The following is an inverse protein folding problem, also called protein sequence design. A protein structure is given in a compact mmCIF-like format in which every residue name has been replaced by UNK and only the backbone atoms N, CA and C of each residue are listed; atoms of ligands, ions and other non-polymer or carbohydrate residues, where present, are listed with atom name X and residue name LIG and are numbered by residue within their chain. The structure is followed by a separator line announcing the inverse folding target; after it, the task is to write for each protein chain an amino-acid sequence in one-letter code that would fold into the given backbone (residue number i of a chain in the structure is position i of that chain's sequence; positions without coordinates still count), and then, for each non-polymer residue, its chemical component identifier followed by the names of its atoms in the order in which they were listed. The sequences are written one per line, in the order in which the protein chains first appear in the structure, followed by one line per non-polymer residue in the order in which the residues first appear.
data_IF_820042424037
#
_entry.id   IF_820042424037
#
_cell.length_a   1.000
_cell.length_b   1.000
_cell.length_c   1.000
_cell.angle_alpha   90.00
_cell.angle_beta   90.00
_cell.angle_gamma   90.00
#
_symmetry.space_group_name_H-M   'P 1'
#
loop_
_entity.id
_entity.type
_entity.pdbx_description
1 polymer ?
#
# COMPACT_ATOMS: atom_id res chain seq x y z
N UNK A 1 0.04 4.14 19.87
CA UNK A 1 -0.31 4.22 18.83
C UNK A 1 1.02 3.96 17.50
N UNK A 2 0.85 3.28 16.78
CA UNK A 2 2.08 2.19 15.90
C UNK A 2 1.47 2.49 14.85
N UNK A 3 1.80 4.09 13.91
CA UNK A 3 1.53 3.85 12.18
C UNK A 3 2.53 3.77 11.36
N UNK A 4 2.53 3.58 10.22
CA UNK A 4 3.57 2.99 9.55
C UNK A 4 4.90 3.96 9.06
N UNK A 5 4.22 5.24 8.95
CA UNK A 5 4.92 6.37 8.44
C UNK A 5 4.39 8.17 9.12
N UNK A 6 5.20 8.57 8.94
CA UNK A 6 4.51 9.79 9.34
C UNK A 6 5.02 11.31 8.25
N UNK A 7 4.81 12.03 7.34
CA UNK A 7 5.02 12.83 6.37
C UNK A 7 4.39 14.54 6.89
N UNK A 8 5.32 15.29 6.98
CA UNK A 8 4.60 16.68 7.75
C UNK A 8 4.36 17.55 6.26
N UNK A 9 3.44 18.27 6.32
CA UNK A 9 3.22 19.20 5.20
C UNK A 9 2.57 18.69 4.10
N UNK A 10 2.25 17.10 4.42
CA UNK A 10 1.36 16.86 2.85
C UNK A 10 0.17 17.62 2.84
N UNK A 11 -1.04 17.75 3.32
CA UNK A 11 -1.70 18.55 3.39
C UNK A 11 -2.31 20.02 3.97
N UNK A 12 -1.68 19.78 4.81
CA UNK A 12 -1.52 21.17 5.64
C UNK A 12 0.30 21.50 5.96
N UNK A 13 0.53 22.39 5.77
CA UNK A 13 2.13 23.07 5.36
C UNK A 13 3.21 22.67 7.03
N UNK A 14 2.58 22.95 8.17
CA UNK A 14 2.81 22.90 9.57
C UNK A 14 2.60 21.25 10.41
N UNK A 15 1.64 20.48 9.75
CA UNK A 15 0.55 19.75 10.32
C UNK A 15 1.50 18.23 10.01
N UNK A 16 1.58 17.35 10.92
CA UNK A 16 2.09 15.97 10.54
C UNK A 16 0.86 15.42 9.62
N UNK A 17 0.86 14.76 9.37
CA UNK A 17 0.06 13.09 8.74
C UNK A 17 0.76 11.83 9.26
N UNK A 18 -0.10 10.91 9.51
CA UNK A 18 0.20 9.70 10.04
C UNK A 18 -0.82 8.82 8.92
N UNK A 19 0.16 7.95 8.45
CA UNK A 19 -0.12 6.98 7.50
C UNK A 19 -0.45 5.78 8.19
N UNK A 20 -1.41 4.74 7.78
CA UNK A 20 -1.42 3.71 7.64
C UNK A 20 -2.10 2.84 6.87
N UNK A 21 -0.90 1.77 5.71
CA UNK A 21 -1.20 1.21 4.74
C UNK A 21 -1.96 -0.03 4.98
N UNK A 22 -2.77 -0.83 4.40
CA UNK A 22 -3.53 -2.00 4.33
C UNK A 22 -3.71 -2.87 2.94
N UNK A 23 -3.37 -3.64 2.58
CA UNK A 23 -3.44 -4.37 1.49
C UNK A 23 -4.49 -5.49 1.49
N UNK A 24 -5.86 -5.05 1.08
CA UNK A 24 -6.95 -6.04 1.60
C UNK A 24 -7.46 -6.80 0.46
N UNK A 25 -7.68 -8.32 0.00
CA UNK A 25 -8.35 -9.46 -0.36
C UNK A 25 -9.68 -9.29 -0.81
N UNK A 26 -10.46 -8.28 -1.04
CA UNK A 26 -11.78 -7.91 -1.74
C UNK A 26 -12.32 -9.18 -1.85
N UNK A 27 -12.39 -10.12 -2.76
CA UNK A 27 -12.58 -11.55 -3.49
C UNK A 27 -12.29 -12.55 -2.51
N UNK A 28 -12.35 -12.14 -0.87
CA UNK A 28 -11.74 -13.46 -0.48
C UNK A 28 -13.07 -14.14 -0.13
N UNK A 29 -13.24 -15.19 0.12
CA UNK A 29 -14.81 -16.47 0.55
C UNK A 29 -15.43 -15.72 1.22
N UNK A 30 -15.39 -15.40 2.66
CA UNK A 30 -16.35 -14.40 3.13
C UNK A 30 -17.08 -13.29 3.02
N UNK A 31 -16.12 -12.46 2.50
CA UNK A 31 -16.77 -11.09 1.57
C UNK A 31 -17.42 -11.15 0.31
N UNK A 32 -16.97 -12.46 -0.68
CA UNK A 32 -17.74 -12.88 -1.73
C UNK A 32 -19.10 -13.57 -1.72
N UNK A 33 -18.95 -14.27 -0.47
CA UNK A 33 -20.19 -15.15 0.04
C UNK A 33 -21.44 -13.72 0.63
N UNK A 34 -21.06 -12.42 0.84
CA UNK A 34 -21.82 -11.35 1.36
C UNK A 34 -22.06 -10.21 -0.36
N UNK A 35 -21.46 -10.98 -0.81
CA UNK A 35 -21.77 -9.74 -2.58
C UNK A 35 -21.23 -8.44 -2.48
N UNK A 36 -19.93 -8.12 -1.51
CA UNK A 36 -19.49 -7.23 -1.01
C UNK A 36 -18.35 -6.20 -2.25
N UNK A 37 -18.84 -4.94 -2.63
CA UNK A 37 -18.26 -4.31 -3.66
C UNK A 37 -17.19 -4.08 -3.45
N UNK A 38 -16.12 -3.51 -4.21
CA UNK A 38 -14.80 -3.61 -3.99
C UNK A 38 -14.45 -2.11 -3.53
N UNK A 39 -15.19 -1.12 -3.70
CA UNK A 39 -15.73 -0.06 -3.06
C UNK A 39 -16.10 0.38 -1.59
N UNK A 40 -17.26 -1.00 -1.39
CA UNK A 40 -17.35 -1.03 0.07
C UNK A 40 -16.25 -1.52 0.86
N UNK A 41 -15.61 -2.92 0.27
CA UNK A 41 -14.64 -3.61 1.31
C UNK A 41 -13.53 -2.21 1.24
N UNK A 42 -13.26 -1.21 0.64
CA UNK A 42 -12.37 -0.30 0.96
C UNK A 42 -12.84 1.11 1.58
N UNK A 43 -13.99 1.03 1.60
CA UNK A 43 -14.73 2.05 2.50
C UNK A 43 -14.69 1.61 3.91
N UNK A 44 -14.92 0.60 4.10
CA UNK A 44 -15.11 -0.15 5.28
C UNK A 44 -13.82 -0.83 6.34
N UNK A 45 -12.75 -0.73 4.92
CA UNK A 45 -11.49 -0.92 5.67
C UNK A 45 -10.89 0.25 6.29
N UNK A 46 -11.09 1.41 5.32
CA UNK A 46 -10.61 2.80 6.05
C UNK A 46 -11.57 3.33 7.15
N UNK A 47 -12.96 3.09 7.48
CA UNK A 47 -13.44 3.58 8.64
C UNK A 47 -13.10 2.77 9.80
N UNK A 48 -12.54 1.38 9.21
CA UNK A 48 -12.10 0.78 10.83
C UNK A 48 -10.43 1.39 11.26
N UNK A 49 -9.91 1.81 10.42
CA UNK A 49 -8.46 3.10 10.47
C UNK A 49 -8.87 3.64 11.04
N UNK A 50 -9.57 4.82 10.41
CA UNK A 50 -10.28 5.96 11.47
C UNK A 50 -10.30 5.69 12.56
N UNK A 51 -11.53 4.71 12.74
CA UNK A 51 -12.08 5.14 14.03
C UNK A 51 -10.93 4.49 14.98
N UNK A 52 -9.79 3.28 14.42
CA UNK A 52 -9.20 3.07 15.44
C UNK A 52 -8.10 4.15 16.40
N UNK A 53 -7.43 5.26 15.25
CA UNK A 53 -6.41 5.70 14.80
C UNK A 53 -6.74 7.71 14.84
N UNK A 54 -7.85 7.98 14.80
CA UNK A 54 -8.17 9.46 14.58
C UNK A 54 -7.89 10.22 15.97
N UNK A 55 -8.97 9.55 16.93
CA UNK A 55 -8.52 10.39 18.41
C UNK A 55 -7.12 10.30 18.74
N UNK A 56 -6.27 9.09 18.66
CA UNK A 56 -4.51 9.15 19.22
C UNK A 56 -3.97 10.50 18.08
N UNK A 57 -4.38 10.84 16.64
CA UNK A 57 -4.04 11.17 15.83
C UNK A 57 -4.13 13.31 16.29
N UNK A 58 -5.23 12.98 16.53
CA UNK A 58 -5.70 14.45 17.22
C UNK A 58 -5.09 15.06 18.20
N UNK A 59 -4.83 14.21 19.56
CA UNK A 59 -3.84 13.97 20.49
C UNK A 59 -2.64 14.78 20.36
N UNK A 60 -1.83 14.55 19.20
CA UNK A 60 -1.01 14.69 18.57
C UNK A 60 -1.08 15.98 18.03
N UNK A 61 -1.73 16.67 17.59
CA UNK A 61 -2.06 17.60 16.51
C UNK A 61 -1.83 17.16 15.60
N UNK A 62 -1.85 16.09 15.16
CA UNK A 62 -1.70 15.02 13.42
C UNK A 62 -2.63 15.28 12.83
N UNK A 63 -3.10 14.75 11.72
CA UNK A 63 -4.29 14.29 10.90
C UNK A 63 -3.96 12.75 10.35
N UNK A 64 -4.27 11.58 10.21
CA UNK A 64 -4.64 10.47 10.24
C UNK A 64 -5.24 10.22 8.91
N UNK A 65 -4.24 9.48 8.08
CA UNK A 65 -4.53 9.09 6.46
C UNK A 65 -4.55 7.71 6.27
N UNK A 66 -5.91 6.92 6.30
CA UNK A 66 -5.41 5.06 5.74
C UNK A 66 -5.18 5.25 4.13
N UNK A 67 -4.30 4.61 4.03
CA UNK A 67 -3.98 4.11 2.58
C UNK A 67 -4.10 2.67 2.73
N UNK A 68 -5.52 2.68 1.61
CA UNK A 68 -5.92 1.24 1.53
C UNK A 68 -5.73 0.67 0.45
N UNK A 69 -5.72 -0.63 -0.19
CA UNK A 69 -5.00 -0.77 -1.81
C UNK A 69 -6.09 -2.31 -1.71
N UNK A 70 -6.58 -2.93 -2.70
CA UNK A 70 -6.57 -4.23 -2.76
C UNK A 70 -5.30 -5.38 -3.49
N UNK A 71 -5.29 -6.62 -3.14
CA UNK A 71 -4.18 -7.33 -3.97
C UNK A 71 -4.51 -6.84 -5.68
N UNK A 72 -5.60 -7.11 -5.97
CA UNK A 72 -5.51 -5.92 -7.49
C UNK A 72 -5.12 -5.02 -8.11
N UNK A 73 -4.42 -4.14 -6.65
CA UNK A 73 -4.54 -2.94 -7.40
C UNK A 73 -5.98 -1.49 -7.41
N UNK A 74 -6.49 -1.78 -6.56
CA UNK A 74 -7.82 -0.80 -6.81
C UNK A 74 -7.75 -0.06 -5.64
N UNK A 75 -7.23 1.23 -5.73
CA UNK A 75 -7.06 2.01 -4.59
C UNK A 75 -8.03 2.95 -3.65
N UNK A 76 -8.22 3.27 -2.78
CA UNK A 76 -9.30 3.70 -2.18
C UNK A 76 -8.72 5.25 -2.17
N UNK A 77 -10.29 6.29 -2.42
CA UNK A 77 -10.04 7.40 -2.78
C UNK A 77 -8.89 8.47 -1.57
N UNK A 78 -8.50 7.71 -0.58
CA UNK A 78 -7.80 8.12 0.33
C UNK A 78 -6.05 8.06 -0.41
N UNK A 79 -5.97 6.66 -0.92
CA UNK A 79 -4.45 6.62 -1.36
C UNK A 79 -4.25 7.35 -2.88
N UNK A 80 -5.79 7.24 -3.68
CA UNK A 80 -5.47 8.28 -4.88
C UNK A 80 -5.16 9.60 -4.81
N UNK A 81 -5.62 10.19 -3.66
CA UNK A 81 -5.48 12.22 -3.05
C UNK A 81 -4.08 11.46 -2.40
N UNK A 82 -3.39 10.71 -1.80
CA UNK A 82 -1.69 10.97 -1.72
C UNK A 82 -0.91 10.96 -2.87
N UNK A 83 -1.43 9.87 -3.21
CA UNK A 83 -0.43 9.26 -5.03
C UNK A 83 -0.34 10.86 -5.71
N UNK A 84 -1.14 11.69 -6.04
CA UNK A 84 -1.60 12.77 -7.24
C UNK A 84 -1.27 13.72 -6.25
N UNK A 85 -0.89 13.94 -5.10
CA UNK A 85 -0.12 15.43 -3.92
C UNK A 85 1.15 15.14 -4.16
N UNK A 86 1.33 13.61 -3.94
CA UNK A 86 3.19 12.93 -4.58
C UNK A 86 3.64 13.47 -5.46
N UNK A 87 2.59 12.80 -6.90
CA UNK A 87 2.87 13.01 -8.50
C UNK A 87 3.19 14.82 -8.84
N UNK A 88 2.37 15.60 -8.03
CA UNK A 88 2.70 17.11 -8.18
C UNK A 88 3.67 17.61 -7.67
N UNK A 89 4.03 17.22 -6.21
CA UNK A 89 5.47 17.19 -6.01
C UNK A 89 6.77 17.18 -6.30
N UNK A 90 6.42 15.89 -7.01
CA UNK A 90 7.52 15.43 -7.81
C UNK A 90 7.70 15.96 -9.40
N UNK A 91 6.82 16.11 -9.83
CA UNK A 91 6.35 16.90 -10.90
C UNK A 91 6.92 18.38 -10.70
N UNK A 92 7.18 19.38 -10.13
CA UNK A 92 7.52 20.46 -9.81
C UNK A 92 9.40 20.13 -9.34
N UNK A 93 9.43 19.56 -8.37
CA UNK A 93 11.11 19.11 -7.90
C UNK A 93 11.75 18.37 -9.13
N UNK A 94 11.25 17.94 -9.86
CA UNK A 94 11.78 17.51 -11.35
C UNK A 94 12.20 18.08 -12.16
N UNK A 95 11.11 19.26 -12.41
CA UNK A 95 10.71 19.70 -14.10
C UNK A 95 10.19 18.98 -15.38
N UNK A 96 9.55 17.71 -14.37
CA UNK A 96 8.73 16.74 -15.25
C UNK A 96 7.22 16.92 -15.44
N UNK A 97 6.82 16.55 -16.89
CA UNK A 97 5.48 16.51 -17.28
C UNK A 97 4.61 16.14 -15.81
N UNK A 98 3.56 16.71 -15.29
CA UNK A 98 2.97 15.73 -14.64
C UNK A 98 1.85 14.72 -14.74
N UNK A 99 1.87 14.00 -16.06
CA UNK A 99 1.76 12.51 -16.51
C UNK A 99 2.52 11.63 -16.50
N UNK A 100 3.79 11.64 -17.03
CA UNK A 100 4.96 11.29 -16.81
C UNK A 100 5.24 10.78 -15.01
N UNK A 101 5.31 11.90 -14.81
CA UNK A 101 5.05 11.51 -13.02
C UNK A 101 4.44 10.54 -12.23
N UNK A 102 3.23 10.82 -12.82
CA UNK A 102 1.83 10.18 -12.57
C UNK A 102 1.74 8.91 -12.59
N UNK A 103 2.34 8.52 -14.47
CA UNK A 103 2.96 7.34 -14.58
C UNK A 103 3.56 6.53 -13.67
N UNK A 104 4.49 7.45 -13.60
CA UNK A 104 6.18 6.59 -12.52
C UNK A 104 5.61 6.02 -11.37
N UNK A 105 4.79 6.90 -10.65
CA UNK A 105 4.66 6.70 -9.23
C UNK A 105 3.64 5.59 -9.34
N UNK A 106 2.39 5.53 -10.41
CA UNK A 106 1.93 4.63 -10.53
C UNK A 106 2.00 2.85 -10.69
N UNK A 107 3.37 3.04 -11.23
CA UNK A 107 4.15 1.37 -11.68
C UNK A 107 5.31 1.19 -10.67
N UNK A 108 5.48 2.38 -9.83
CA UNK A 108 6.56 1.95 -8.44
C UNK A 108 5.00 0.74 -7.52
N UNK A 109 4.04 1.90 -7.22
CA UNK A 109 2.95 1.20 -6.57
C UNK A 109 2.80 -0.18 -7.15
N UNK A 110 2.18 0.07 -8.34
CA UNK A 110 1.91 -1.72 -8.54
C UNK A 110 3.29 -2.67 -8.53
N UNK A 111 4.22 -2.35 -8.75
CA UNK A 111 5.98 -3.37 -8.17
C UNK A 111 5.95 -3.56 -6.92
N UNK A 112 5.41 -2.30 -5.85
CA UNK A 112 5.56 -2.70 -4.56
C UNK A 112 4.13 -3.16 -3.96
N UNK A 113 2.92 -3.38 -4.61
CA UNK A 113 1.93 -3.99 -3.97
C UNK A 113 2.51 -5.72 -4.45
N UNK A 114 2.96 -6.25 -5.53
CA UNK A 114 3.52 -7.53 -6.39
C UNK A 114 4.12 -8.00 -5.37
N UNK A 115 5.65 -6.96 -5.15
CA UNK A 115 6.31 -7.74 -3.95
C UNK A 115 5.52 -7.85 -2.45
N UNK A 116 4.39 -6.91 -2.13
CA UNK A 116 4.24 -6.94 -0.76
C UNK A 116 3.33 -8.51 -1.15
N UNK A 117 2.46 -8.50 -1.85
CA UNK A 117 1.71 -10.10 -2.05
C UNK A 117 2.69 -11.12 -2.46
N UNK A 118 3.27 -11.12 -3.02
CA UNK A 118 4.46 -12.07 -3.47
C UNK A 118 5.03 -13.05 -2.07
N UNK A 119 5.69 -11.79 -1.31
CA UNK A 119 6.40 -12.06 0.19
C UNK A 119 5.36 -12.75 0.50
N UNK A 120 3.77 -12.03 1.24
CA UNK A 120 3.02 -12.56 2.19
C UNK A 120 2.31 -13.86 1.61
N UNK A 121 2.12 -14.05 0.66
CA UNK A 121 2.28 -16.04 -0.05
C UNK A 121 3.53 -16.88 0.42
N UNK A 122 4.72 -16.31 0.10
CA UNK A 122 6.08 -17.21 0.49
C UNK A 122 5.67 -17.38 1.88
N UNK A 123 5.91 -16.47 2.76
CA UNK A 123 5.40 -16.26 3.75
C UNK A 123 4.44 -17.71 4.66
N UNK A 124 3.33 -17.63 4.06
CA UNK A 124 2.06 -18.44 4.35
C UNK A 124 2.16 -19.92 4.12
N UNK A 125 3.40 -20.07 2.73
CA UNK A 125 3.83 -21.39 2.96
C UNK A 125 4.71 -22.16 4.00
N UNK A 126 3.93 -23.54 4.39
CA UNK A 126 4.78 -24.17 5.29
C UNK A 126 6.08 -24.33 4.83
N UNK A 127 7.50 -24.14 4.89
CA UNK A 127 8.78 -24.48 4.75
C UNK A 127 8.34 -26.04 3.96
N UNK A 128 8.82 -26.44 2.88
CA UNK A 128 8.44 -27.45 2.24
C UNK A 128 10.22 -27.19 2.39
N UNK A 129 10.39 -29.05 3.03
CA UNK A 129 11.51 -29.25 3.43
C UNK A 129 11.39 -30.64 2.19
N UNK A 130 11.78 -29.51 1.59
CA UNK A 130 12.17 -30.73 -0.02
C UNK A 130 13.56 -31.11 1.21
N UNK A 131 13.92 -32.21 0.87
CA UNK A 131 15.26 -32.48 0.81
C UNK A 131 16.41 -32.22 -0.10
N UNK A 132 16.99 -31.44 0.02
CA UNK A 132 18.53 -30.95 -1.11
C UNK A 132 18.69 -29.84 -1.52
N UNK A 133 17.34 -29.31 -1.78
CA UNK A 133 17.35 -28.05 -2.69
C UNK A 133 17.56 -26.79 -1.85
N UNK A 134 18.48 -26.14 -1.76
CA UNK A 134 18.80 -24.53 -1.15
C UNK A 134 18.52 -24.09 -1.75
N UNK A 135 17.31 -22.68 -1.36
CA UNK A 135 16.42 -21.75 -1.89
C UNK A 135 18.07 -20.98 -2.55
N UNK A 136 18.19 -21.28 -4.16
CA UNK A 136 18.85 -20.43 -5.09
C UNK A 136 19.98 -21.08 -5.63
N UNK A 137 20.05 -21.84 -5.80
CA UNK A 137 21.12 -23.18 -6.43
C UNK A 137 20.36 -23.13 -7.84
N UNK A 138 19.27 -23.09 -7.77
CA UNK A 138 18.77 -23.02 -9.41
C UNK A 138 18.57 -21.82 -10.09
N UNK A 139 19.06 -20.87 -9.50
CA UNK A 139 19.41 -19.32 -10.32
C UNK A 139 20.86 -19.19 -10.75
N UNK A 140 21.71 -19.57 -9.62
CA UNK A 140 23.33 -19.88 -10.17
C UNK A 140 23.31 -20.03 -11.41
N UNK A 141 22.69 -21.16 -11.70
CA UNK A 141 23.15 -22.35 -13.19
C UNK A 141 22.41 -21.43 -14.53
N UNK A 142 21.85 -20.59 -13.88
CA UNK A 142 21.12 -20.09 -15.07
C UNK A 142 21.96 -18.90 -16.20
N UNK A 143 22.79 -18.20 -15.60
CA UNK A 143 23.73 -16.98 -15.65
C UNK A 143 24.96 -17.58 -15.18
N UNK A 144 25.73 -18.61 -15.79
CA UNK A 144 27.08 -19.49 -16.36
C UNK A 144 26.95 -19.86 -17.33
N UNK A 145 26.66 -19.62 -18.49
CA UNK A 145 27.07 -19.57 -19.56
C UNK A 145 27.00 -18.30 -20.70
#
# INVERSE_FOLDING_TARGET
MRTDFVVRGVWEPDRDCLFDTRIIHAGSPGRAAQHISYQNALNTSAREKVKLYKAAAEERRATFCPLIVTVEGIAHQSLQAFLRRIAARLSAKWHKPLSTVTNWVRVRLQFALIKAVDLRTRGSRKRWRSSGFEDGEGIATLFQR
#
